data_IF_136437082706
#
_entry.id   IF_136437082706
#
_cell.length_a   1.000
_cell.length_b   1.000
_cell.length_c   1.000
_cell.angle_alpha   90.00
_cell.angle_beta   90.00
_cell.angle_gamma   90.00
#
_symmetry.space_group_name_H-M   'P 1'
#
loop_
_entity.id
_entity.type
_entity.pdbx_description
1 polymer ?
#
# COMPACT_ATOMS: atom_id res chain seq x y z
N UNK A 1 5.80 18.16 15.94
CA UNK A 1 4.94 17.17 15.21
C UNK A 1 5.49 15.91 14.49
N UNK A 2 5.05 14.69 15.07
CA UNK A 2 5.98 13.65 14.27
C UNK A 2 5.52 13.39 13.06
N UNK A 3 6.50 13.12 11.93
CA UNK A 3 5.97 13.08 10.73
C UNK A 3 5.19 11.96 10.24
N UNK A 4 3.97 12.02 9.97
CA UNK A 4 3.51 11.09 9.01
C UNK A 4 3.80 9.83 8.02
N UNK A 5 4.20 8.91 8.33
CA UNK A 5 4.85 7.52 7.87
C UNK A 5 3.21 6.87 6.79
N UNK A 6 4.32 6.06 6.17
CA UNK A 6 3.40 5.23 5.44
C UNK A 6 2.60 4.10 5.93
N UNK A 7 3.03 3.69 7.35
CA UNK A 7 2.46 2.61 8.09
C UNK A 7 1.14 3.55 8.66
N UNK A 8 1.21 4.76 8.90
CA UNK A 8 0.08 5.11 9.53
C UNK A 8 -1.00 5.29 8.48
N UNK A 9 -0.84 5.03 7.56
CA UNK A 9 -2.19 5.48 6.43
C UNK A 9 -2.31 3.72 5.57
N UNK A 10 -1.15 3.01 5.75
CA UNK A 10 -1.32 1.53 4.94
C UNK A 10 -2.23 0.89 5.86
N UNK A 11 -2.96 0.18 4.67
CA UNK A 11 -3.96 -1.47 5.28
C UNK A 11 -2.95 -2.49 4.71
N UNK A 12 -2.92 -3.29 5.59
CA UNK A 12 -2.64 -4.54 5.11
C UNK A 12 -3.16 -5.37 5.43
N UNK A 13 -3.41 -6.35 4.47
CA UNK A 13 -4.55 -7.77 3.88
C UNK A 13 -3.98 -8.96 4.42
N UNK A 14 -4.08 -9.73 5.67
CA UNK A 14 -3.94 -10.87 5.76
C UNK A 14 -3.43 -11.63 4.13
N UNK A 15 -3.21 -13.23 4.33
CA UNK A 15 -3.39 -13.59 3.27
C UNK A 15 -4.88 -14.49 2.86
N UNK A 16 -5.36 -14.43 4.26
CA UNK A 16 -6.94 -15.12 3.94
C UNK A 16 -8.10 -13.73 3.65
N UNK A 17 -8.03 -12.67 4.19
CA UNK A 17 -8.45 -11.04 3.92
C UNK A 17 -8.30 -11.40 2.04
N UNK A 18 -6.92 -11.54 1.52
CA UNK A 18 -6.73 -10.99 -0.03
C UNK A 18 -7.38 -12.19 -0.77
N UNK A 19 -6.92 -14.03 0.09
CA UNK A 19 -7.95 -14.92 -1.16
C UNK A 19 -9.46 -14.38 -1.16
N UNK A 20 -10.04 -14.07 0.01
CA UNK A 20 -11.51 -13.31 0.01
C UNK A 20 -12.19 -12.35 -0.90
N UNK A 21 -10.66 -11.42 -1.19
CA UNK A 21 -11.39 -10.10 -2.34
C UNK A 21 -11.27 -10.41 -3.78
N UNK A 22 -12.37 -9.64 -4.17
CA UNK A 22 -12.19 -9.69 -5.80
C UNK A 22 -11.59 -8.75 -6.42
N UNK A 23 -11.55 -9.10 -7.56
CA UNK A 23 -10.39 -8.92 -8.68
C UNK A 23 -10.27 -7.17 -8.50
N UNK A 24 -11.90 -6.34 -8.39
CA UNK A 24 -11.75 -4.90 -8.30
C UNK A 24 -11.30 -4.61 -7.15
N UNK A 25 -11.67 -5.19 -5.67
CA UNK A 25 -11.40 -4.81 -4.68
C UNK A 25 -9.83 -4.93 -4.97
N UNK A 26 -9.45 -5.96 -5.34
CA UNK A 26 -7.57 -5.57 -5.76
C UNK A 26 -6.97 -4.59 -6.15
N UNK A 27 -7.77 -4.05 -7.10
CA UNK A 27 -7.14 -3.01 -8.14
C UNK A 27 -7.74 -1.63 -7.38
N UNK A 28 -8.75 -1.41 -6.34
CA UNK A 28 -8.66 -0.71 -5.60
C UNK A 28 -7.96 -0.21 -4.45
N UNK A 29 -7.13 -1.72 -3.97
CA UNK A 29 -6.39 -1.29 -2.91
C UNK A 29 -5.07 -0.93 -3.54
N UNK A 30 -5.04 -1.77 -4.62
CA UNK A 30 -3.19 -1.09 -5.69
C UNK A 30 -3.61 0.45 -6.17
N UNK A 31 -4.90 0.85 -5.87
CA UNK A 31 -4.81 2.45 -6.35
C UNK A 31 -4.47 3.35 -5.18
N UNK A 32 -5.28 2.90 -3.83
CA UNK A 32 -5.13 3.31 -2.51
C UNK A 32 -3.85 2.41 -2.26
N UNK A 33 -3.19 2.51 -1.99
CA UNK A 33 -1.50 2.28 -1.05
C UNK A 33 -1.02 3.43 -2.32
N UNK A 34 -0.73 3.00 -3.72
CA UNK A 34 -0.02 4.25 -4.46
C UNK A 34 -0.36 5.63 -4.39
N UNK A 35 -1.45 6.01 -4.25
CA UNK A 35 -2.29 7.11 -3.59
C UNK A 35 -1.67 7.84 -2.04
N UNK A 36 -1.86 6.77 -1.19
CA UNK A 36 -1.05 7.00 -0.22
C UNK A 36 0.43 7.38 -0.07
N UNK A 37 1.17 6.87 -0.89
CA UNK A 37 2.56 6.75 -1.03
C UNK A 37 2.64 8.35 -1.99
N UNK A 38 2.16 8.26 -2.65
CA UNK A 38 2.48 9.51 -3.87
C UNK A 38 1.81 10.51 -2.82
N UNK A 39 1.18 11.11 -1.86
CA UNK A 39 0.34 11.90 -1.38
C UNK A 39 1.61 12.07 -0.33
N UNK A 40 2.10 11.19 0.39
CA UNK A 40 3.01 10.82 1.59
C UNK A 40 5.01 11.71 0.86
N UNK A 41 5.32 11.59 -0.19
CA UNK A 41 5.77 11.95 -0.51
C UNK A 41 6.32 13.30 -0.94
N UNK A 42 4.50 13.69 -1.33
CA UNK A 42 4.48 15.26 -1.81
C UNK A 42 4.34 16.12 -0.42
N UNK A 43 4.17 15.72 0.78
CA UNK A 43 4.22 16.22 1.88
C UNK A 43 6.08 15.85 2.48
N UNK A 44 6.85 15.28 1.85
CA UNK A 44 8.48 15.77 1.59
C UNK A 44 8.70 13.95 3.00
N UNK A 45 7.63 13.33 2.77
CA UNK A 45 8.20 12.02 3.19
C UNK A 45 10.18 11.27 2.86
N UNK A 46 10.69 11.21 3.93
CA UNK A 46 12.17 11.08 3.37
C UNK A 46 12.16 9.41 3.62
N UNK A 47 11.32 8.45 3.56
CA UNK A 47 11.54 7.10 3.92
C UNK A 47 10.95 6.36 2.33
N UNK A 48 11.78 5.27 2.31
CA UNK A 48 11.89 4.23 1.16
C UNK A 48 10.67 3.89 0.39
N UNK A 49 10.85 3.58 -0.41
CA UNK A 49 9.24 2.90 -1.45
C UNK A 49 8.97 1.63 -0.16
N UNK A 50 7.41 1.85 0.37
CA UNK A 50 7.39 0.29 0.87
C UNK A 50 7.32 -0.91 0.34
N UNK A 51 7.83 -1.99 0.58
CA UNK A 51 7.87 -3.60 -0.16
C UNK A 51 6.55 -3.56 -0.44
N UNK A 52 5.04 -3.46 0.10
CA UNK A 52 4.29 -3.90 -0.92
C UNK A 52 4.02 -3.08 -1.82
N UNK A 53 4.20 -2.14 -2.35
CA UNK A 53 4.13 -0.95 -3.31
C UNK A 53 5.24 -1.73 -4.31
N UNK A 54 6.15 -2.51 -4.38
CA UNK A 54 7.35 -3.11 -5.16
C UNK A 54 6.10 -4.63 -5.36
N UNK A 55 5.30 -5.37 -4.42
CA UNK A 55 5.10 -6.68 -5.01
C UNK A 55 3.48 -6.02 -5.67
N UNK A 56 2.96 -4.66 -5.67
CA UNK A 56 1.97 -4.36 -6.07
C UNK A 56 1.88 -3.92 -7.62
N UNK A 57 3.27 -3.44 -7.90
CA UNK A 57 3.62 -2.89 -8.78
C UNK A 57 3.88 -4.08 -10.27
N UNK A 58 4.83 -5.27 -9.57
CA UNK A 58 4.91 -6.48 -10.09
C UNK A 58 3.73 -7.33 -10.15
N UNK A 59 2.09 -6.90 -9.77
CA UNK A 59 1.20 -7.84 -10.13
C UNK A 59 1.75 -9.29 -9.23
N UNK A 60 2.00 -9.12 -7.82
CA UNK A 60 2.96 -10.34 -6.91
C UNK A 60 2.00 -9.57 -5.84
N UNK A 61 1.66 -11.02 -5.12
CA UNK A 61 0.64 -11.41 -3.92
C UNK A 61 1.37 -10.36 -2.34
N UNK A 62 0.58 -9.56 -2.63
CA UNK A 62 1.28 -8.57 -1.44
C UNK A 62 1.25 -8.71 -0.05
N UNK A 63 0.29 -9.43 0.58
CA UNK A 63 0.14 -9.76 2.08
C UNK A 63 0.96 -10.17 2.81
N UNK A 64 0.63 -10.24 4.16
CA UNK A 64 1.32 -9.86 5.11
C UNK A 64 1.13 -11.60 5.84
#
# INVERSE_FOLDING_TARGET
>A
QEPVTFEDVAVYLSRAEWEATEEWQRELYRGVMVANYELLTSLGYPGPKPDVLYRLERREEPWV
#
